data_IF_516581702633
#
_entry.id   IF_516581702633
#
_cell.length_a   1.000
_cell.length_b   1.000
_cell.length_c   1.000
_cell.angle_alpha   90.00
_cell.angle_beta   90.00
_cell.angle_gamma   90.00
#
_symmetry.space_group_name_H-M   'P 1'
#
loop_
_entity.id
_entity.type
_entity.pdbx_description
1 polymer ?
#
# COMPACT_ATOMS: atom_id res chain seq x y z
N UNK A 1 20.01 0.22 -6.63
CA UNK A 1 18.90 -0.09 -6.22
C UNK A 1 17.40 1.20 -6.58
N UNK A 2 18.51 2.45 -5.22
CA UNK A 2 17.89 3.79 -5.19
C UNK A 2 17.69 4.59 -6.39
N UNK A 3 18.20 4.76 -7.28
CA UNK A 3 17.92 5.46 -8.54
C UNK A 3 17.32 4.54 -9.44
N UNK A 4 17.14 3.36 -9.39
CA UNK A 4 16.08 2.74 -10.63
C UNK A 4 14.75 2.97 -10.26
N UNK A 5 14.36 2.80 -8.77
CA UNK A 5 13.31 2.75 -8.56
C UNK A 5 12.68 4.32 -8.76
N UNK A 6 13.70 5.32 -8.28
CA UNK A 6 12.98 6.85 -8.85
C UNK A 6 12.59 6.97 -10.03
N UNK A 7 13.50 6.14 -11.24
CA UNK A 7 13.11 6.84 -12.51
C UNK A 7 11.61 5.79 -12.46
N UNK A 8 11.84 4.39 -12.37
CA UNK A 8 10.54 3.72 -12.84
C UNK A 8 9.19 4.87 -12.10
N UNK A 9 9.15 5.15 -10.82
CA UNK A 9 8.09 5.89 -10.74
C UNK A 9 8.00 7.09 -10.92
N UNK A 10 9.29 7.83 -11.69
CA UNK A 10 8.57 9.16 -12.48
C UNK A 10 8.19 8.68 -13.93
N UNK A 11 8.52 7.57 -14.48
CA UNK A 11 8.06 7.12 -15.40
C UNK A 11 6.71 6.59 -14.82
N UNK A 12 5.89 5.84 -14.51
CA UNK A 12 4.86 5.62 -14.14
C UNK A 12 4.15 6.77 -14.03
N UNK A 13 4.34 7.75 -13.26
CA UNK A 13 3.36 9.18 -13.10
C UNK A 13 3.29 10.28 -14.70
N UNK A 14 4.47 9.89 -15.40
CA UNK A 14 4.73 10.47 -16.68
C UNK A 14 4.02 9.66 -17.64
N UNK A 15 3.86 8.53 -17.84
CA UNK A 15 3.00 8.11 -18.94
C UNK A 15 1.45 7.94 -17.97
N UNK A 16 1.22 7.96 -16.62
CA UNK A 16 -0.32 8.35 -16.73
C UNK A 16 -0.64 10.14 -16.75
N UNK A 17 -0.07 10.45 -16.43
CA UNK A 17 -0.33 12.00 -17.06
C UNK A 17 -0.72 11.97 -18.82
N UNK A 18 0.65 11.21 -19.55
CA UNK A 18 -0.23 11.29 -21.20
C UNK A 18 -1.54 10.77 -21.20
N UNK A 19 -1.92 9.64 -20.34
CA UNK A 19 -2.76 8.60 -20.66
C UNK A 19 -4.43 9.44 -20.43
N UNK A 20 -4.29 10.57 -19.30
CA UNK A 20 -4.69 11.10 -18.67
C UNK A 20 -5.94 12.29 -19.56
N UNK A 21 -4.30 13.13 -20.08
CA UNK A 21 -4.15 14.16 -20.93
C UNK A 21 -5.44 13.61 -22.23
N UNK A 22 -4.46 12.43 -22.98
CA UNK A 22 -5.07 12.04 -24.16
C UNK A 22 -6.61 11.59 -24.12
N UNK A 23 -7.04 11.11 -22.77
CA UNK A 23 -8.67 10.80 -22.62
C UNK A 23 -8.94 12.05 -22.35
N UNK A 24 -9.38 12.62 -21.66
CA UNK A 24 -9.17 14.53 -21.94
C UNK A 24 -9.73 15.10 -22.74
N UNK A 25 -8.78 14.81 -23.93
CA UNK A 25 -8.39 15.59 -25.14
C UNK A 25 -9.35 14.66 -26.04
N UNK A 26 -9.78 13.50 -26.35
CA UNK A 26 -10.46 12.69 -26.85
C UNK A 26 -12.35 13.41 -25.94
N UNK A 27 -12.82 13.52 -24.46
CA UNK A 27 -13.41 13.69 -24.27
C UNK A 27 -14.77 12.01 -23.80
N UNK A 28 -13.41 11.36 -23.38
CA UNK A 28 -13.55 9.68 -23.63
C UNK A 28 -13.13 9.36 -21.58
N UNK A 29 -13.50 8.44 -21.26
CA UNK A 29 -13.75 7.73 -19.98
C UNK A 29 -11.91 7.41 -20.38
N UNK A 30 -11.40 7.35 -19.07
CA UNK A 30 -9.65 6.96 -18.48
C UNK A 30 -10.14 5.22 -18.91
N UNK A 31 -8.74 4.59 -19.65
CA UNK A 31 -8.87 2.81 -19.52
C UNK A 31 -8.98 2.55 -17.86
N UNK A 32 -9.16 1.72 -17.97
CA UNK A 32 -8.86 1.16 -16.52
C UNK A 32 -7.85 0.84 -15.51
N UNK A 33 -7.81 1.38 -14.61
CA UNK A 33 -6.18 1.59 -13.57
C UNK A 33 -6.45 0.45 -12.57
N UNK A 34 -4.68 -0.50 -12.83
CA UNK A 34 -4.51 -1.10 -11.68
C UNK A 34 -3.83 -0.56 -10.82
N UNK A 35 -3.67 -0.55 -9.17
CA UNK A 35 -3.06 -0.02 -8.43
C UNK A 35 -2.49 -1.13 -7.97
N UNK A 36 -1.17 -1.39 -8.09
CA UNK A 36 -0.92 -2.58 -6.98
C UNK A 36 0.49 -2.07 -5.93
N UNK A 37 0.84 -2.87 -4.87
CA UNK A 37 1.97 -2.52 -4.49
C UNK A 37 1.79 -2.49 -2.91
N UNK A 38 3.06 -2.61 -1.87
CA UNK A 38 2.69 -2.17 -0.55
C UNK A 38 2.05 -1.73 -0.17
N UNK A 39 1.11 -1.59 1.33
CA UNK A 39 0.47 -0.53 1.78
C UNK A 39 0.84 1.06 2.31
N UNK A 40 -0.05 1.89 2.57
CA UNK A 40 0.55 3.29 2.73
C UNK A 40 1.36 3.90 1.83
N UNK A 41 1.56 3.36 0.11
CA UNK A 41 1.97 4.35 -0.65
C UNK A 41 1.35 5.37 -1.58
N UNK A 42 0.18 5.68 -0.94
CA UNK A 42 -0.92 6.38 -1.73
C UNK A 42 -1.56 6.03 -3.12
N UNK A 43 -2.12 5.12 -2.88
CA UNK A 43 -3.03 4.28 -3.93
C UNK A 43 -4.31 5.07 -4.44
N UNK A 44 -4.71 5.04 -2.98
CA UNK A 44 -6.12 6.51 -2.98
C UNK A 44 -6.22 7.49 -3.68
N UNK A 45 -4.79 8.20 -2.75
CA UNK A 45 -4.67 9.53 -3.52
C UNK A 45 -3.88 9.56 -4.85
N UNK A 46 -3.21 8.39 -5.36
CA UNK A 46 -3.33 8.73 -6.91
C UNK A 46 -4.63 8.90 -7.80
N UNK A 47 -5.52 7.21 -7.24
CA UNK A 47 -6.71 7.70 -8.01
C UNK A 47 -7.62 8.82 -8.17
N UNK A 48 -7.60 9.85 -6.63
CA UNK A 48 -7.84 11.13 -6.72
C UNK A 48 -7.44 12.45 -7.12
N UNK A 49 -6.12 11.80 -7.71
CA UNK A 49 -5.29 12.98 -8.47
C UNK A 49 -5.73 12.69 -9.64
N UNK A 50 -5.69 11.72 -10.05
CA UNK A 50 -6.33 10.77 -11.45
C UNK A 50 -7.95 11.58 -11.57
N UNK A 51 -8.54 11.34 -11.29
CA UNK A 51 -9.97 11.81 -11.09
C UNK A 51 -10.03 13.89 -11.18
N UNK A 52 -9.14 14.39 -10.50
CA UNK A 52 -9.40 15.83 -10.34
C UNK A 52 -8.45 16.41 -11.79
N UNK A 53 -7.46 15.78 -12.06
CA UNK A 53 -6.90 16.02 -13.47
C UNK A 53 -8.13 15.64 -14.90
N UNK A 54 -8.76 14.62 -14.63
CA UNK A 54 -9.72 14.48 -15.59
C UNK A 54 -10.91 15.53 -15.69
N UNK A 55 -10.65 15.69 -14.17
CA UNK A 55 -12.30 17.43 -13.96
C UNK A 55 -13.29 16.58 -14.14
N UNK A 56 -13.56 15.20 -13.39
CA UNK A 56 -14.69 14.05 -13.01
C UNK A 56 -15.33 14.08 -12.25
N UNK A 57 -15.96 13.19 -11.44
CA UNK A 57 -16.43 12.77 -10.12
C UNK A 57 -15.97 11.78 -9.69
N UNK A 58 -15.47 11.68 -7.86
CA UNK A 58 -14.21 10.42 -7.93
C UNK A 58 -15.41 9.43 -6.71
N UNK A 59 -15.74 8.42 -6.91
CA UNK A 59 -16.41 7.75 -6.04
C UNK A 59 -15.54 6.65 -5.32
N UNK A 60 -15.60 6.66 -4.18
CA UNK A 60 -14.55 5.49 -3.24
C UNK A 60 -15.53 4.37 -2.61
N UNK A 61 -14.93 3.31 -2.43
CA UNK A 61 -15.69 2.21 -1.97
C UNK A 61 -14.10 1.08 -1.80
N UNK A 62 -14.65 -0.46 -1.00
CA UNK A 62 -13.69 -1.64 -1.23
C UNK A 62 -14.25 -2.86 -1.16
N UNK A 63 -13.41 -3.40 -1.69
CA UNK A 63 -13.97 -4.71 -2.19
C UNK A 63 -14.59 -5.57 -0.99
N UNK A 64 -14.35 -5.24 0.34
CA UNK A 64 -15.29 -5.89 1.44
C UNK A 64 -16.40 -5.59 1.84
N UNK A 65 -16.66 -4.29 0.96
CA UNK A 65 -17.74 -3.49 1.34
C UNK A 65 -18.97 -3.32 0.20
N UNK A 66 -18.69 -4.04 -0.70
CA UNK A 66 -19.25 -4.73 -1.99
C UNK A 66 -19.79 -6.30 -1.46
N UNK A 67 -20.66 -6.49 -1.08
CA UNK A 67 -20.86 -7.92 -0.70
C UNK A 67 -21.64 -8.74 -1.51
N UNK A 68 -22.49 -7.94 -2.26
CA UNK A 68 -23.93 -8.43 -3.19
C UNK A 68 -23.81 -7.71 -4.56
N UNK A 69 -24.60 -8.44 -5.50
CA UNK A 69 -24.10 -7.59 -6.80
C UNK A 69 -24.80 -5.96 -6.93
N UNK A 70 -26.02 -5.95 -6.10
CA UNK A 70 -27.15 -4.61 -5.37
C UNK A 70 -26.02 -3.84 -5.26
N UNK A 71 -24.72 -4.04 -4.02
CA UNK A 71 -24.33 -2.85 -3.48
C UNK A 71 -23.12 -2.42 -4.82
N UNK A 72 -22.62 -3.01 -5.62
CA UNK A 72 -22.05 -2.88 -6.97
C UNK A 72 -22.85 -2.04 -7.97
N UNK A 73 -24.16 -2.28 -8.43
CA UNK A 73 -25.17 -2.09 -9.14
C UNK A 73 -25.22 -0.23 -8.98
N UNK A 74 -25.96 -0.42 -7.10
CA UNK A 74 -25.91 1.23 -6.97
C UNK A 74 -25.33 1.98 -6.81
N UNK A 75 -23.85 1.21 -6.84
CA UNK A 75 -22.63 2.26 -7.24
C UNK A 75 -22.54 2.97 -8.32
N UNK A 76 -22.49 1.89 -9.41
CA UNK A 76 -22.24 1.93 -10.92
C UNK A 76 -23.48 2.52 -11.66
N UNK A 77 -24.45 2.57 -11.22
CA UNK A 77 -26.11 3.21 -12.05
C UNK A 77 -25.50 5.07 -11.26
N UNK A 78 -24.95 5.55 -9.99
CA UNK A 78 -24.78 6.34 -9.73
C UNK A 78 -23.86 7.55 -10.02
N UNK A 79 -22.77 7.19 -10.99
CA UNK A 79 -22.13 7.47 -11.69
C UNK A 79 -22.50 8.27 -13.04
N UNK A 80 -21.54 9.28 -12.98
CA UNK A 80 -21.55 10.54 -14.06
C UNK A 80 -20.73 9.58 -15.11
N UNK A 81 -21.23 10.83 -16.54
CA UNK A 81 -20.34 10.25 -17.21
C UNK A 81 -18.54 10.60 -16.95
N UNK A 82 -17.94 9.68 -17.42
CA UNK A 82 -16.37 9.90 -17.39
C UNK A 82 -15.69 9.58 -15.94
N UNK A 83 -17.08 9.28 -14.80
CA UNK A 83 -16.48 9.59 -13.80
C UNK A 83 -15.59 8.46 -12.81
N UNK A 84 -14.54 8.67 -11.84
CA UNK A 84 -13.45 7.61 -11.22
C UNK A 84 -14.36 6.77 -10.31
N UNK A 85 -14.83 5.96 -10.68
CA UNK A 85 -14.62 4.69 -9.36
C UNK A 85 -13.22 4.15 -8.60
N UNK A 86 -12.79 4.24 -7.79
CA UNK A 86 -11.97 4.05 -6.56
C UNK A 86 -12.32 2.61 -5.69
N UNK A 87 -12.13 1.32 -6.11
CA UNK A 87 -12.02 0.03 -5.50
C UNK A 87 -10.71 -0.18 -4.66
N UNK A 88 -10.86 -0.27 -3.21
CA UNK A 88 -10.02 -0.49 -2.74
C UNK A 88 -9.71 -1.75 -2.59
N UNK A 89 -8.73 -2.76 -1.92
CA UNK A 89 -8.48 -4.16 -1.75
C UNK A 89 -9.68 -5.27 -2.67
N UNK A 90 -9.25 -4.78 -3.80
CA UNK A 90 -10.15 -5.48 -5.23
C UNK A 90 -10.06 -6.81 -5.29
N UNK A 91 -9.09 -7.28 -4.36
CA UNK A 91 -9.07 -8.90 -4.66
C UNK A 91 -9.84 -9.29 -3.76
N UNK A 92 -10.31 -8.73 -2.70
CA UNK A 92 -11.36 -8.78 -2.08
C UNK A 92 -12.58 -9.09 -2.05
N UNK A 93 -13.00 -8.84 -3.15
CA UNK A 93 -14.61 -8.90 -4.06
C UNK A 93 -14.80 -10.52 -4.06
N UNK A 94 -16.24 -10.56 -4.13
CA UNK A 94 -16.53 -11.62 -4.49
C UNK A 94 -16.89 -12.41 -5.79
N UNK A 95 -16.40 -13.83 -5.96
CA UNK A 95 -16.64 -13.90 -7.31
C UNK A 95 -17.86 -13.88 -8.03
N UNK A 96 -18.90 -13.27 -6.71
CA UNK A 96 -20.17 -12.96 -7.58
C UNK A 96 -20.13 -11.81 -8.23
N UNK A 97 -19.90 -11.02 -7.53
CA UNK A 97 -19.60 -9.68 -7.84
C UNK A 97 -18.68 -9.40 -8.62
N UNK A 98 -17.53 -9.96 -8.91
CA UNK A 98 -16.59 -9.89 -10.04
C UNK A 98 -17.27 -10.03 -11.46
N UNK A 99 -18.05 -11.17 -11.46
CA UNK A 99 -18.60 -11.55 -12.59
C UNK A 99 -19.41 -10.25 -13.28
N UNK A 100 -20.57 -9.71 -12.15
CA UNK A 100 -21.05 -8.11 -12.21
C UNK A 100 -20.18 -7.00 -13.03
N UNK A 101 -19.13 -6.92 -12.45
CA UNK A 101 -17.71 -6.04 -12.77
C UNK A 101 -17.46 -6.20 -14.35
N UNK A 102 -17.01 -7.74 -14.24
CA UNK A 102 -16.84 -8.09 -15.63
C UNK A 102 -17.46 -6.88 -17.05
N UNK A 103 -18.89 -7.57 -17.01
CA UNK A 103 -19.40 -6.52 -18.39
C UNK A 103 -19.63 -4.96 -18.00
N UNK A 104 -19.60 -5.04 -16.56
CA UNK A 104 -19.61 -3.18 -16.47
C UNK A 104 -18.41 -2.28 -17.51
N UNK A 105 -17.29 -3.29 -16.78
CA UNK A 105 -16.13 -2.88 -17.69
C UNK A 105 -16.05 -2.71 -18.70
N UNK A 106 -16.02 -3.46 -19.39
CA UNK A 106 -15.91 -3.93 -20.86
C UNK A 106 -17.33 -3.40 -21.75
N UNK A 107 -18.53 -3.44 -21.01
CA UNK A 107 -19.53 -2.52 -22.18
C UNK A 107 -20.84 -1.96 -21.79
N UNK A 108 -20.26 -0.99 -20.29
CA UNK A 108 -20.75 -0.72 -19.48
C UNK A 108 -22.43 -0.34 -19.29
N UNK A 109 -22.38 -1.70 -19.03
CA UNK A 109 -23.41 -2.37 -18.78
C UNK A 109 -23.16 -3.07 -17.45
N UNK A 110 -24.79 -3.66 -16.99
CA UNK A 110 -25.02 -4.76 -15.79
C UNK A 110 -26.20 -5.41 -15.74
N UNK A 111 -26.36 -6.73 -15.63
CA UNK A 111 -27.52 -7.48 -15.56
C UNK A 111 -27.37 -7.75 -14.28
N UNK A 112 -29.12 -7.63 -13.47
CA UNK A 112 -29.32 -7.57 -12.47
C UNK A 112 -30.78 -8.41 -12.38
N UNK A 113 -30.43 -9.83 -11.70
CA UNK A 113 -31.29 -10.92 -11.53
C UNK A 113 -32.43 -10.15 -10.52
N UNK A 114 -33.69 -10.22 -10.61
CA UNK A 114 -34.44 -9.94 -10.03
C UNK A 114 -35.39 -10.57 -9.13
N UNK A 115 -35.52 -11.83 -9.53
CA UNK A 115 -36.20 -13.26 -8.76
C UNK A 115 -35.25 -14.63 -8.61
N UNK A 116 -35.93 -15.09 -7.95
CA UNK A 116 -35.03 -16.47 -7.98
C UNK A 116 -35.51 -17.49 -8.43
N UNK A 117 -35.53 -18.53 -9.29
CA UNK A 117 -36.08 -19.87 -9.52
C UNK A 117 -36.38 -20.07 -11.02
N UNK A 118 -37.82 -20.63 -11.64
CA UNK A 118 -37.74 -20.53 -12.95
C UNK A 118 -38.47 -19.84 -13.85
N UNK A 119 -38.73 -18.63 -13.04
CA UNK A 119 -39.44 -17.12 -13.11
C UNK A 119 -38.32 -16.07 -13.15
N UNK A 120 -37.24 -16.53 -13.15
CA UNK A 120 -36.25 -15.64 -12.93
C UNK A 120 -36.03 -14.34 -14.28
N UNK A 121 -36.00 -13.32 -13.72
CA UNK A 121 -36.23 -12.50 -14.76
C UNK A 121 -34.61 -11.46 -14.62
N UNK A 122 -34.21 -11.11 -15.59
CA UNK A 122 -33.05 -10.09 -15.63
C UNK A 122 -33.42 -9.10 -15.76
N UNK A 123 -32.71 -7.84 -15.89
CA UNK A 123 -32.64 -6.65 -16.30
C UNK A 123 -31.67 -6.11 -16.49
N UNK A 124 -31.39 -5.29 -17.77
CA UNK A 124 -30.38 -5.29 -18.51
C UNK A 124 -30.25 -3.73 -18.16
N UNK A 125 -29.15 -2.74 -17.19
CA UNK A 125 -29.17 -1.42 -17.04
C UNK A 125 -27.58 -0.94 -17.95
N UNK A 126 -27.88 -0.10 -18.93
CA UNK A 126 -27.20 0.74 -19.31
C UNK A 126 -26.37 1.82 -17.89
N UNK A 127 -24.77 1.76 -18.27
CA UNK A 127 -24.10 2.52 -17.62
C UNK A 127 -23.39 3.52 -18.31
N UNK A 128 -23.62 4.58 -17.46
CA UNK A 128 -22.73 6.03 -17.97
C UNK A 128 -21.29 5.41 -18.44
N UNK A 129 -20.12 5.82 -19.12
CA UNK A 129 -18.72 5.32 -19.47
C UNK A 129 -18.52 5.97 -17.62
N UNK A 130 -17.06 4.99 -17.74
CA UNK A 130 -16.53 5.35 -16.54
C UNK A 130 -14.90 4.86 -16.19
N UNK A 131 -14.36 5.52 -15.61
CA UNK A 131 -13.00 4.82 -15.13
C UNK A 131 -12.75 4.01 -14.43
N UNK A 132 -12.69 2.62 -14.01
CA UNK A 132 -12.12 1.69 -12.46
C UNK A 132 -10.57 2.09 -12.53
N UNK A 133 -10.53 2.17 -10.98
CA UNK A 133 -9.70 2.41 -10.57
C UNK A 133 -9.46 1.60 -9.51
N UNK A 134 -8.51 0.31 -9.31
CA UNK A 134 -8.62 -0.74 -8.79
C UNK A 134 -7.59 -0.71 -7.60
N UNK A 135 -7.72 -1.01 -6.59
CA UNK A 135 -5.80 -1.04 -5.70
C UNK A 135 -5.95 -2.76 -5.06
N UNK A 136 -4.63 -3.02 -5.20
CA UNK A 136 -4.39 -4.08 -4.07
C UNK A 136 -3.18 -4.30 -3.66
N UNK A 137 -3.29 -4.65 -2.39
CA UNK A 137 -1.62 -4.96 -1.40
C UNK A 137 -1.18 -6.75 -1.96
N UNK A 138 -1.89 -7.61 -2.65
CA UNK A 138 -2.20 -8.66 -3.57
C UNK A 138 -2.17 -8.82 -4.55
N UNK A 139 -1.69 -8.66 -5.80
CA UNK A 139 -2.36 -8.58 -6.64
C UNK A 139 -2.15 -10.06 -7.45
N UNK A 140 -1.40 -11.09 -6.98
CA UNK A 140 -1.42 -12.16 -6.95
C UNK A 140 -2.82 -13.20 -6.62
N UNK A 141 -3.86 -12.72 -5.99
CA UNK A 141 -4.85 -12.60 -5.63
C UNK A 141 -5.62 -12.40 -6.26
N UNK A 142 -5.64 -11.61 -7.54
CA UNK A 142 -6.61 -11.43 -8.46
C UNK A 142 -6.78 -12.45 -9.62
N UNK A 143 -8.10 -12.37 -9.77
CA UNK A 143 -8.34 -13.44 -10.74
C UNK A 143 -7.62 -13.20 -12.21
N UNK A 144 -7.30 -13.87 -13.02
CA UNK A 144 -6.94 -13.39 -14.39
C UNK A 144 -7.93 -12.87 -15.19
N UNK A 145 -8.87 -13.27 -15.47
CA UNK A 145 -10.04 -12.22 -16.00
C UNK A 145 -10.08 -11.15 -15.67
N UNK A 146 -9.88 -10.52 -14.20
CA UNK A 146 -10.31 -9.21 -13.85
C UNK A 146 -8.98 -8.49 -14.10
N UNK A 147 -7.91 -9.02 -14.08
CA UNK A 147 -6.75 -8.52 -14.33
C UNK A 147 -6.54 -8.27 -15.33
N UNK A 148 -6.92 -9.02 -16.72
CA UNK A 148 -6.92 -8.59 -18.10
C UNK A 148 -7.38 -7.24 -18.30
N UNK A 149 -8.59 -7.49 -17.74
CA UNK A 149 -9.75 -5.92 -18.08
C UNK A 149 -8.65 -4.61 -17.88
N UNK A 150 -8.11 -4.54 -16.90
CA UNK A 150 -6.73 -3.37 -16.70
C UNK A 150 -5.91 -3.04 -18.17
N UNK A 151 -6.60 -1.77 -18.60
CA UNK A 151 -5.45 -1.45 -19.95
C UNK A 151 -4.50 -0.78 -19.36
N UNK A 152 -4.17 -0.48 -18.08
CA UNK A 152 -3.12 0.57 -17.16
C UNK A 152 -2.81 -0.29 -16.35
N UNK A 153 -1.60 -0.65 -15.69
CA UNK A 153 -0.90 -1.43 -15.36
C UNK A 153 0.07 -0.73 -14.29
N UNK A 154 0.17 -0.45 -12.82
CA UNK A 154 0.81 0.18 -12.32
C UNK A 154 1.38 -0.30 -10.71
N UNK A 155 3.09 -0.90 -11.17
CA UNK A 155 2.95 -1.09 -9.83
C UNK A 155 3.99 0.03 -9.27
N UNK A 156 3.11 0.22 -7.57
CA UNK A 156 3.78 0.97 -6.87
C UNK A 156 4.57 0.00 -6.06
N UNK A 157 6.54 0.86 -5.80
CA UNK A 157 7.25 0.58 -5.04
C UNK A 157 7.68 1.67 -4.06
N UNK A 158 8.03 0.99 -3.02
CA UNK A 158 8.66 2.29 -1.72
C UNK A 158 8.90 3.30 -2.32
N UNK A 159 9.08 4.35 -1.19
CA UNK A 159 9.33 5.59 -1.78
C UNK A 159 10.95 5.35 -1.51
N UNK A 160 11.98 6.28 -2.45
CA UNK A 160 13.14 7.29 -1.36
C UNK A 160 13.20 7.75 -0.72
N UNK A 161 13.95 7.95 0.55
CA UNK A 161 13.96 8.87 1.28
C UNK A 161 14.23 10.32 0.97
N UNK A 162 14.75 10.47 0.28
CA UNK A 162 14.76 11.78 -0.15
C UNK A 162 13.41 12.00 -0.96
N UNK A 163 12.82 11.73 -1.76
CA UNK A 163 11.26 11.64 -1.77
C UNK A 163 10.48 11.86 -1.01
N UNK A 164 10.90 11.10 0.08
CA UNK A 164 9.75 11.20 1.52
C UNK A 164 10.33 12.56 2.12
N UNK A 165 11.28 12.75 1.64
CA UNK A 165 12.16 13.76 3.14
C UNK A 165 11.02 15.38 2.58
N UNK A 166 11.07 15.36 1.24
CA UNK A 166 10.00 16.70 0.51
C UNK A 166 8.80 16.30 0.64
N UNK A 167 8.07 15.16 0.91
CA UNK A 167 6.84 14.83 1.64
C UNK A 167 6.69 15.05 3.02
N UNK A 168 7.58 14.82 3.45
CA UNK A 168 7.85 15.41 5.28
C UNK A 168 7.46 16.78 5.56
N UNK A 169 8.38 17.85 4.41
CA UNK A 169 8.61 19.18 4.25
C UNK A 169 7.35 19.72 4.00
N UNK A 170 6.67 19.09 3.10
CA UNK A 170 5.08 19.79 2.41
C UNK A 170 3.93 19.59 3.62
N UNK A 171 4.39 18.23 4.32
CA UNK A 171 3.21 17.99 5.04
C UNK A 171 3.55 18.72 6.62
N UNK A 172 4.72 19.15 6.78
CA UNK A 172 4.99 19.86 8.20
C UNK A 172 4.78 21.31 7.67
N UNK A 173 4.60 22.02 6.00
CA UNK A 173 3.75 23.43 5.72
C UNK A 173 2.93 23.28 5.70
N UNK A 174 1.91 21.99 5.59
CA UNK A 174 0.15 22.03 5.58
C UNK A 174 0.06 21.86 7.25
N UNK A 175 0.84 21.33 8.34
CA UNK A 175 0.51 21.36 9.59
C UNK A 175 0.94 22.59 10.07
N UNK A 176 1.37 23.73 9.25
CA UNK A 176 2.05 24.93 10.25
C UNK A 176 2.95 24.56 10.97
N UNK A 177 4.15 23.74 10.83
CA UNK A 177 5.00 23.81 11.92
C UNK A 177 6.24 23.20 11.07
N UNK A 178 7.66 24.65 11.28
CA UNK A 178 8.83 24.42 11.58
C UNK A 178 9.58 23.49 11.36
N UNK A 179 10.28 22.95 10.57
CA UNK A 179 10.77 21.58 9.76
C UNK A 179 12.16 21.58 9.50
N UNK A 180 13.30 21.61 10.10
CA UNK A 180 14.82 21.86 9.38
C UNK A 180 14.51 20.62 8.00
N UNK A 181 15.34 20.61 7.18
CA UNK A 181 16.11 19.74 6.46
C UNK A 181 16.49 18.46 6.69
N UNK A 182 16.99 18.48 7.82
CA UNK A 182 17.59 17.45 8.50
C UNK A 182 16.86 16.20 9.46
N UNK A 183 15.73 17.28 10.05
CA UNK A 183 14.69 16.57 10.84
C UNK A 183 13.65 15.83 9.72
N UNK A 184 13.66 16.22 8.35
CA UNK A 184 12.34 15.46 7.18
C UNK A 184 13.64 14.73 6.62
N UNK A 185 14.77 14.82 6.55
CA UNK A 185 15.64 13.60 5.88
C UNK A 185 15.54 12.34 7.16
N UNK A 186 15.90 12.81 8.53
CA UNK A 186 15.97 11.62 9.77
C UNK A 186 14.58 10.68 9.74
N UNK A 187 13.58 11.66 9.32
CA UNK A 187 12.04 10.99 9.70
C UNK A 187 11.79 9.97 8.59
N UNK A 188 12.33 10.49 7.31
CA UNK A 188 11.89 10.10 6.04
C UNK A 188 12.91 8.77 5.82
N UNK A 189 14.04 8.82 6.66
CA UNK A 189 14.70 7.54 6.77
C UNK A 189 14.26 6.10 7.39
N UNK A 190 13.54 6.72 8.74
CA UNK A 190 12.80 5.88 9.46
C UNK A 190 11.24 5.83 8.95
N UNK A 191 11.23 5.92 7.51
CA UNK A 191 9.70 5.60 7.37
C UNK A 191 9.32 5.23 6.52
N UNK A 192 10.36 3.75 6.38
CA UNK A 192 9.80 2.65 5.80
C UNK A 192 9.37 2.42 3.96
N UNK A 193 9.82 3.37 3.63
CA UNK A 193 10.03 4.00 2.27
C UNK A 193 8.42 4.23 2.30
N UNK A 194 7.22 4.39 3.04
CA UNK A 194 6.07 4.77 3.03
C UNK A 194 5.42 6.12 3.36
N UNK A 195 4.76 6.78 2.83
CA UNK A 195 4.26 8.06 3.02
C UNK A 195 3.28 8.17 4.16
N UNK A 196 2.65 7.36 4.54
CA UNK A 196 1.63 6.90 5.46
C UNK A 196 2.37 6.83 6.86
N UNK A 197 3.07 6.18 7.23
CA UNK A 197 4.05 6.01 8.09
C UNK A 197 4.90 7.69 8.47
N UNK A 198 5.61 8.34 7.29
CA UNK A 198 6.26 9.39 7.41
C UNK A 198 5.29 10.43 8.07
N UNK A 199 4.34 10.54 7.58
CA UNK A 199 2.81 11.34 8.24
C UNK A 199 2.99 10.82 9.34
N UNK A 200 2.55 9.78 9.36
CA UNK A 200 2.50 9.14 11.08
C UNK A 200 3.62 9.68 12.21
N UNK A 201 4.77 9.45 11.72
CA UNK A 201 6.12 10.32 12.24
C UNK A 201 5.74 11.25 12.41
N UNK A 202 5.98 11.75 11.80
CA UNK A 202 5.89 13.57 11.23
C UNK A 202 5.18 14.21 12.80
N UNK A 203 3.53 14.01 12.60
CA UNK A 203 2.62 13.98 13.87
C UNK A 203 3.54 13.99 15.29
N UNK A 204 4.16 12.45 15.43
CA UNK A 204 4.45 12.59 16.83
C UNK A 204 5.23 13.12 17.10
N UNK A 205 6.37 13.39 15.96
CA UNK A 205 7.31 14.06 16.39
C UNK A 205 7.03 15.82 16.65
N UNK A 206 5.64 16.24 15.64
CA UNK A 206 5.58 17.21 16.18
C UNK A 206 5.03 17.88 17.64
N UNK A 207 4.13 16.40 18.11
CA UNK A 207 3.99 16.63 19.58
C UNK A 207 5.16 16.80 19.93
N UNK A 208 5.91 16.21 20.06
CA UNK A 208 7.06 16.25 21.01
C UNK A 208 8.09 17.46 20.90
N UNK A 209 7.64 18.47 19.87
CA UNK A 209 8.81 19.30 19.56
C UNK A 209 7.68 20.58 20.16
N UNK A 210 6.24 20.42 20.51
CA UNK A 210 5.52 21.20 21.22
C UNK A 210 5.59 21.13 22.59
N UNK A 211 6.13 20.00 23.19
CA UNK A 211 5.94 19.64 24.27
C UNK A 211 7.61 19.56 25.19
N UNK A 212 8.49 19.57 24.55
CA UNK A 212 9.76 19.13 25.33
C UNK A 212 10.42 19.96 24.41
N UNK A 213 10.03 20.91 23.08
CA UNK A 213 10.99 22.28 22.71
C UNK A 213 10.04 23.40 22.63
N UNK A 214 10.60 24.02 21.29
CA UNK A 214 10.22 24.85 21.13
C UNK A 214 9.05 25.52 20.21
N UNK A 215 8.37 24.19 19.71
CA UNK A 215 7.55 24.01 18.35
C UNK A 215 7.94 24.00 17.29
N UNK A 216 9.33 23.56 17.11
CA UNK A 216 10.54 24.03 15.78
C UNK A 216 10.74 21.82 15.90
N UNK A 217 10.08 21.85 14.65
CA UNK A 217 11.04 20.36 14.63
C UNK A 217 12.65 20.39 14.06
N UNK A 218 13.56 20.08 15.04
CA UNK A 218 14.35 20.11 14.74
C UNK A 218 15.21 18.62 14.64
N UNK A 219 16.65 18.30 14.04
CA UNK A 219 17.37 16.86 14.12
C UNK A 219 17.52 15.91 15.31
N UNK A 220 17.70 16.87 16.57
CA UNK A 220 17.97 16.76 17.73
C UNK A 220 16.43 16.56 18.34
N UNK A 221 15.17 16.90 18.52
CA UNK A 221 13.63 16.92 18.65
C UNK A 221 13.61 15.50 18.01
N UNK A 222 14.22 15.78 16.42
CA UNK A 222 13.32 14.10 15.84
C UNK A 222 13.97 12.91 16.74
N UNK A 223 15.39 13.02 16.92
CA UNK A 223 15.84 11.87 17.16
C UNK A 223 15.37 11.25 18.66
N UNK A 224 14.94 12.66 19.45
CA UNK A 224 14.45 12.16 20.78
C UNK A 224 13.24 11.43 20.41
N UNK A 225 12.80 11.93 19.79
CA UNK A 225 10.75 11.56 19.51
C UNK A 225 10.72 10.08 18.93
N UNK A 226 11.39 9.57 17.80
CA UNK A 226 11.70 8.78 17.10
C UNK A 226 12.56 7.32 18.10
N UNK A 227 13.59 7.42 19.46
CA UNK A 227 13.97 6.80 19.98
C UNK A 227 12.68 7.16 21.11
N UNK A 228 11.80 7.42 21.63
CA UNK A 228 11.05 7.46 22.58
C UNK A 228 9.45 6.45 22.01
N UNK A 229 9.79 6.44 20.71
CA UNK A 229 8.88 5.50 19.90
C UNK A 229 9.07 4.19 19.55
N UNK A 230 10.94 4.08 20.20
CA UNK A 230 10.86 3.10 19.94
C UNK A 230 12.03 2.34 18.38
N UNK A 231 11.68 3.43 17.35
CA UNK A 231 12.16 3.53 16.10
C UNK A 231 13.42 3.71 15.98
N UNK A 232 14.37 2.41 15.75
CA UNK A 232 15.35 2.56 15.32
C UNK A 232 16.43 3.33 14.09
N UNK A 233 17.83 3.46 13.82
CA UNK A 233 18.04 3.81 12.80
C UNK A 233 17.53 3.18 11.24
N UNK A 234 17.24 1.89 11.25
CA UNK A 234 16.73 1.35 10.29
C UNK A 234 14.97 1.34 10.10
N UNK A 235 14.50 2.23 10.96
CA UNK A 235 12.78 2.37 10.98
C UNK A 235 11.97 1.15 11.42
N UNK A 236 12.61 0.03 12.24
CA UNK A 236 12.30 -0.98 12.67
C UNK A 236 11.35 -0.40 14.24
N UNK A 237 10.12 -0.99 14.29
CA UNK A 237 9.65 -1.09 15.46
C UNK A 237 9.45 -2.21 16.46
N UNK A 238 9.18 -1.80 17.58
CA UNK A 238 9.69 -3.25 18.46
C UNK A 238 8.77 -4.39 18.32
N UNK A 239 7.78 -4.42 17.13
CA UNK A 239 7.47 -5.79 16.27
C UNK A 239 8.58 -6.58 15.45
N UNK A 240 8.48 -5.65 14.52
CA UNK A 240 10.01 -6.26 13.86
C UNK A 240 10.88 -6.52 14.59
N UNK A 241 11.55 -6.08 15.66
CA UNK A 241 12.98 -6.21 16.69
C UNK A 241 12.17 -7.31 17.05
N UNK A 242 11.14 -7.68 17.47
CA UNK A 242 10.84 -8.87 18.67
C UNK A 242 10.62 -10.52 17.36
N UNK A 243 10.12 -9.95 16.29
CA UNK A 243 10.10 -11.05 15.09
C UNK A 243 11.54 -11.61 14.79
N UNK A 244 12.62 -10.83 14.86
CA UNK A 244 14.22 -10.95 14.74
C UNK A 244 14.55 -11.84 15.80
N UNK A 245 13.93 -11.03 16.97
CA UNK A 245 14.32 -11.87 17.97
C UNK A 245 13.69 -13.28 17.92
N UNK A 246 12.54 -13.35 17.74
CA UNK A 246 11.77 -14.74 17.82
C UNK A 246 12.31 -15.82 17.15
N UNK A 247 12.81 -16.07 16.02
CA UNK A 247 13.42 -16.23 15.02
C UNK A 247 14.98 -17.02 15.39
N UNK A 248 15.64 -15.81 16.12
CA UNK A 248 16.91 -15.71 16.42
C UNK A 248 16.93 -16.94 17.22
N UNK A 249 16.22 -16.62 18.10
CA UNK A 249 16.28 -17.36 19.62
C UNK A 249 15.38 -18.54 20.11
N UNK A 250 13.98 -18.34 19.36
CA UNK A 250 13.66 -19.87 19.81
C UNK A 250 13.83 -20.43 18.11
N UNK A 251 13.55 -20.52 17.43
CA UNK A 251 14.38 -20.80 16.16
C UNK A 251 15.83 -21.19 15.64
N UNK A 252 16.46 -20.41 16.16
CA UNK A 252 18.03 -21.06 15.72
C UNK A 252 18.28 -20.20 14.60
N UNK A 253 17.73 -18.91 14.18
CA UNK A 253 17.68 -18.28 12.79
C UNK A 253 16.70 -18.46 11.90
N UNK A 254 16.19 -20.04 11.83
CA UNK A 254 15.41 -20.10 10.82
C UNK A 254 15.99 -21.80 10.45
N UNK A 255 15.06 -22.11 9.46
CA UNK A 255 13.74 -21.55 9.08
C UNK A 255 12.74 -21.95 9.44
N UNK A 256 11.43 -21.23 9.86
CA UNK A 256 10.65 -21.18 10.71
C UNK A 256 9.07 -20.31 9.84
N UNK A 257 8.26 -21.23 9.67
CA UNK A 257 7.15 -21.08 9.41
C UNK A 257 6.41 -20.05 9.79
N UNK A 258 5.49 -18.88 8.86
CA UNK A 258 4.81 -17.71 9.19
C UNK A 258 3.88 -18.01 10.24
N UNK A 259 3.11 -18.86 9.86
CA UNK A 259 2.05 -19.52 11.18
C UNK A 259 2.93 -19.67 12.81
N UNK A 260 4.13 -20.34 13.07
CA UNK A 260 4.11 -20.92 13.80
C UNK A 260 5.42 -19.37 14.67
N UNK A 261 5.43 -18.77 13.59
CA UNK A 261 6.45 -16.68 13.85
C UNK A 261 5.16 -16.39 14.64
N UNK A 262 3.60 -15.92 14.28
CA UNK A 262 3.02 -15.13 14.36
C UNK A 262 2.49 -15.74 15.80
N UNK A 263 1.85 -17.03 16.22
CA UNK A 263 1.78 -17.51 17.35
C UNK A 263 2.49 -17.43 18.35
N UNK A 264 4.16 -17.69 18.31
CA UNK A 264 4.92 -17.26 19.29
C UNK A 264 4.72 -15.94 19.87
N UNK A 265 4.44 -15.14 18.68
CA UNK A 265 4.67 -13.67 19.10
C UNK A 265 2.81 -13.26 19.58
N UNK A 266 1.84 -14.02 19.62
CA UNK A 266 0.72 -14.01 19.93
C UNK A 266 -0.07 -12.78 18.67
N UNK A 267 0.39 -12.57 17.33
CA UNK A 267 -0.02 -12.11 16.69
C UNK A 267 -0.76 -12.71 15.05
N UNK A 268 -1.40 -12.04 14.67
CA UNK A 268 -2.07 -11.94 13.39
C UNK A 268 -0.99 -13.11 12.18
N UNK A 269 -1.00 -14.19 11.62
CA UNK A 269 -0.43 -14.45 10.70
C UNK A 269 -0.27 -13.46 9.26
N UNK A 270 -1.41 -12.89 8.67
CA UNK A 270 -2.02 -12.24 8.12
C UNK A 270 -1.30 -10.93 7.85
N UNK A 271 -1.20 -10.05 9.13
CA UNK A 271 -0.79 -9.16 9.34
C UNK A 271 0.93 -9.15 9.14
N UNK A 272 1.49 -10.36 10.04
CA UNK A 272 2.94 -10.34 9.58
C UNK A 272 3.46 -10.25 7.94
N UNK A 273 2.60 -11.30 7.36
CA UNK A 273 2.77 -11.45 5.94
C UNK A 273 2.78 -9.91 5.46
N UNK A 274 1.60 -8.86 5.22
CA UNK A 274 1.38 -7.97 5.07
C UNK A 274 1.84 -6.75 5.15
N UNK A 275 2.13 -6.46 6.61
CA UNK A 275 2.66 -5.29 7.39
C UNK A 275 4.06 -5.59 7.42
N UNK A 276 4.59 -6.49 8.08
CA UNK A 276 6.24 -6.79 8.69
C UNK A 276 7.14 -7.10 7.66
N UNK A 277 6.82 -8.47 7.30
CA UNK A 277 7.56 -9.18 6.44
C UNK A 277 8.31 -8.49 5.68
N UNK A 278 7.22 -7.86 4.42
CA UNK A 278 7.26 -7.01 3.13
C UNK A 278 8.91 -6.32 3.42
N UNK A 279 8.65 -5.74 4.37
CA UNK A 279 9.89 -4.70 4.77
C UNK A 279 11.46 -4.88 5.17
N UNK A 280 11.12 -6.18 5.73
CA UNK A 280 11.91 -7.05 6.93
C UNK A 280 12.60 -7.51 5.28
N UNK A 281 11.93 -8.41 4.48
CA UNK A 281 12.79 -8.90 3.26
C UNK A 281 13.39 -7.84 2.62
N UNK A 282 12.94 -7.08 2.04
CA UNK A 282 13.32 -5.59 1.54
C UNK A 282 14.20 -4.84 1.84
N UNK A 283 14.90 -4.79 3.17
CA UNK A 283 15.96 -4.10 3.91
C UNK A 283 16.98 -5.56 4.15
N UNK A 284 16.64 -6.63 3.95
CA UNK A 284 17.26 -7.76 3.99
C UNK A 284 17.28 -8.34 5.45
N UNK A 285 17.16 -8.40 6.33
CA UNK A 285 16.84 -8.65 7.60
C UNK A 285 16.36 -10.14 7.92
N UNK A 286 15.42 -10.36 7.09
CA UNK A 286 14.89 -11.89 6.59
C UNK A 286 14.96 -11.95 5.66
N UNK A 287 14.96 -13.72 4.79
CA UNK A 287 14.58 -14.26 3.37
C UNK A 287 13.31 -15.11 3.65
N UNK A 288 12.77 -15.30 2.32
CA UNK A 288 11.65 -16.28 2.43
C UNK A 288 12.75 -17.76 1.47
N UNK A 289 12.26 -19.01 2.11
CA UNK A 289 12.88 -19.98 1.70
C UNK A 289 11.80 -21.07 1.68
N UNK A 290 11.88 -21.96 0.92
CA UNK A 290 10.58 -23.14 0.74
C UNK A 290 10.24 -23.83 1.96
N UNK A 291 11.43 -23.56 2.87
CA UNK A 291 10.96 -24.48 4.33
C UNK A 291 10.60 -23.19 5.45
N UNK A 292 10.87 -22.27 4.51
CA UNK A 292 9.99 -20.76 6.04
C UNK A 292 10.70 -19.88 6.11
N UNK A 293 10.94 -18.99 6.80
CA UNK A 293 12.07 -17.62 7.27
C UNK A 293 13.28 -17.73 7.63
N UNK A 294 14.12 -17.21 7.07
CA UNK A 294 15.34 -17.22 7.76
C UNK A 294 16.01 -15.96 8.14
N UNK A 295 16.72 -15.45 9.39
CA UNK A 295 17.28 -14.40 9.42
C UNK A 295 18.50 -14.46 8.83
N UNK A 296 19.35 -13.14 8.38
CA UNK A 296 20.24 -12.54 7.47
C UNK A 296 21.18 -12.51 8.48
N UNK A 297 22.68 -12.72 8.10
CA UNK A 297 23.52 -11.53 8.75
C UNK A 297 23.30 -10.31 9.32
N UNK A 298 22.80 -9.51 8.24
CA UNK A 298 22.39 -8.24 9.10
C UNK A 298 21.41 -8.02 10.16
N UNK A 299 20.42 -9.02 10.43
CA UNK A 299 19.87 -9.16 11.73
C UNK A 299 20.60 -9.56 12.81
N UNK A 300 21.35 -10.13 12.91
CA UNK A 300 22.51 -10.75 14.02
C UNK A 300 23.02 -9.45 14.45
N UNK A 301 23.83 -8.97 13.16
CA UNK A 301 24.99 -7.75 13.33
C UNK A 301 23.64 -6.38 14.04
N UNK A 302 22.24 -6.25 13.71
CA UNK A 302 21.99 -5.19 13.95
C UNK A 302 21.66 -5.55 15.74
N UNK A 303 21.20 -6.28 16.27
CA UNK A 303 20.80 -7.12 17.57
C UNK A 303 21.97 -7.24 18.21
N UNK A 304 23.32 -6.76 17.84
CA UNK A 304 24.17 -7.27 18.77
C UNK A 304 24.68 -8.41 18.93
N UNK A 305 24.57 -9.36 17.91
CA UNK A 305 24.34 -11.09 18.15
C UNK A 305 25.80 -11.84 16.99
N UNK A 306 26.10 -12.66 17.59
CA UNK A 306 27.26 -13.64 16.45
C UNK A 306 26.25 -14.59 16.59
N UNK A 307 26.02 -14.86 14.86
CA UNK A 307 25.63 -16.00 14.29
C UNK A 307 26.46 -17.60 14.81
N UNK A 308 25.86 -17.94 15.83
CA UNK A 308 26.38 -19.68 16.21
C UNK A 308 26.92 -20.22 14.85
N UNK A 309 27.73 -20.76 14.40
CA UNK A 309 27.95 -21.09 13.24
C UNK A 309 27.46 -22.57 13.76
N UNK A 310 26.35 -23.33 13.26
CA UNK A 310 26.44 -25.16 13.37
C UNK A 310 26.85 -25.71 12.38
N UNK A 311 28.30 -25.14 12.23
CA UNK A 311 29.31 -25.72 11.40
C UNK A 311 30.58 -26.59 11.70
N UNK A 312 30.60 -26.12 13.16
CA UNK A 312 31.69 -27.05 13.77
C UNK A 312 31.45 -28.57 14.85
N UNK A 313 30.71 -29.47 14.31
CA UNK A 313 30.55 -30.47 15.34
C UNK A 313 30.75 -31.74 13.85
N UNK A 314 31.95 -31.61 13.76
CA UNK A 314 33.14 -33.09 13.09
C UNK A 314 34.30 -32.64 12.77
#
# INVERSE_FOLDING_TARGET
GSEMCIRDREKIIENLRVFVEAAKMRGESLDHVLLHGPPGLGKTTLSNIIANELGVGFKITSGPVLDKPGDLAGILTSLEPNDVLFIDEIHRLSPVVEEYLYSAMEDFRIDIMIDKGPSARSIQLDLNPFTLVGATTRSGLLTSPLRARFGINCHLEYYDHTILSHIVQRSASILQVPCTTEAAVEIAMRSRGTPRIANALLRRVRDFAQVKGSGRITIEIARVALEALNIDQYGLDEIDNKILVTIIDKFKGGPVGLTTIATALGEDPGTLEEVYEPYLIKEGFIKRTPRGREVTELAYTHLGRNRIDQGLLF
#
